data_IF_785349616715
#
_entry.id   IF_785349616715
#
_cell.length_a   1.000
_cell.length_b   1.000
_cell.length_c   1.000
_cell.angle_alpha   90.00
_cell.angle_beta   90.00
_cell.angle_gamma   90.00
#
_symmetry.space_group_name_H-M   'P 1'
#
loop_
_entity.id
_entity.type
_entity.pdbx_description
1 polymer ?
#
# COMPACT_ATOMS: atom_id res chain seq x y z
N UNK A 1 20.41 -23.20 56.84
CA UNK A 1 21.79 -22.17 56.41
C UNK A 1 21.39 -22.54 54.88
N UNK A 2 21.35 -23.71 54.31
CA UNK A 2 21.18 -24.16 52.94
C UNK A 2 19.94 -23.10 52.25
N UNK A 3 18.88 -23.39 52.92
CA UNK A 3 17.13 -22.79 52.47
C UNK A 3 17.26 -21.26 52.01
N UNK A 4 17.72 -21.10 52.97
CA UNK A 4 18.19 -19.66 52.63
C UNK A 4 18.59 -18.74 51.85
N UNK A 5 19.82 -19.65 51.65
CA UNK A 5 20.55 -19.46 50.11
C UNK A 5 20.06 -19.78 48.92
N UNK A 6 19.27 -20.74 48.95
CA UNK A 6 18.26 -21.30 47.79
C UNK A 6 16.89 -20.54 47.27
N UNK A 7 16.79 -19.56 48.78
CA UNK A 7 15.43 -19.03 48.33
C UNK A 7 15.92 -17.27 47.62
N UNK A 8 16.84 -17.07 48.48
CA UNK A 8 18.05 -15.84 47.91
C UNK A 8 18.31 -15.77 46.31
N UNK A 9 18.74 -16.80 46.21
CA UNK A 9 19.09 -17.69 44.27
C UNK A 9 17.63 -17.48 43.73
N UNK A 10 16.77 -17.89 43.69
CA UNK A 10 15.49 -18.17 43.53
C UNK A 10 15.27 -16.51 42.75
N UNK A 11 14.86 -15.94 44.12
CA UNK A 11 14.53 -14.26 44.40
C UNK A 11 15.49 -13.60 43.47
N UNK A 12 16.53 -13.90 43.42
CA UNK A 12 17.61 -12.70 42.25
C UNK A 12 17.82 -13.62 40.86
N UNK A 13 16.91 -14.47 41.02
CA UNK A 13 16.77 -15.07 38.93
C UNK A 13 15.30 -14.56 38.46
N UNK A 14 14.73 -14.28 39.61
CA UNK A 14 12.93 -13.99 39.02
C UNK A 14 13.34 -12.23 38.11
N UNK A 15 14.48 -11.73 38.55
CA UNK A 15 14.70 -10.58 38.41
C UNK A 15 14.92 -9.81 37.25
N UNK A 16 16.16 -10.95 36.65
CA UNK A 16 16.66 -10.73 35.24
C UNK A 16 15.59 -10.94 34.26
N UNK A 17 14.42 -10.92 34.39
CA UNK A 17 13.57 -11.27 33.25
C UNK A 17 12.80 -10.09 32.81
N UNK A 18 12.95 -8.67 32.92
CA UNK A 18 12.88 -7.73 32.70
C UNK A 18 13.73 -7.62 31.21
N UNK A 19 13.32 -8.39 30.63
CA UNK A 19 13.77 -8.35 28.77
C UNK A 19 13.27 -6.61 28.32
N UNK A 20 14.38 -5.89 27.79
CA UNK A 20 13.70 -4.70 27.42
C UNK A 20 13.03 -5.14 26.28
N UNK A 21 11.72 -5.07 25.80
CA UNK A 21 11.48 -5.10 24.70
C UNK A 21 12.02 -3.58 24.02
N UNK A 22 13.10 -3.32 23.46
CA UNK A 22 13.25 -2.91 22.68
C UNK A 22 12.67 -2.84 21.35
N UNK A 23 11.05 -2.13 21.32
CA UNK A 23 10.37 -1.72 20.63
C UNK A 23 11.78 -1.19 19.03
N UNK A 24 11.78 -1.50 18.28
CA UNK A 24 12.83 -1.02 17.46
C UNK A 24 11.87 0.81 16.99
N UNK A 25 12.35 1.73 16.50
CA UNK A 25 11.60 2.92 17.00
C UNK A 25 11.17 2.99 15.38
N UNK A 26 9.74 3.17 15.51
CA UNK A 26 8.70 3.45 13.71
C UNK A 26 9.84 4.51 13.19
N UNK A 27 10.03 4.07 12.25
CA UNK A 27 10.41 5.28 10.93
C UNK A 27 9.18 6.03 10.38
N UNK A 28 9.34 7.44 10.46
CA UNK A 28 8.40 8.42 10.20
C UNK A 28 8.13 8.34 8.30
N UNK A 29 6.98 7.68 7.70
CA UNK A 29 6.76 7.11 6.79
C UNK A 29 5.91 8.38 6.31
N UNK A 30 5.77 8.79 4.54
CA UNK A 30 4.30 9.28 3.58
C UNK A 30 3.23 7.96 3.97
N UNK A 31 2.22 9.22 4.49
CA UNK A 31 0.66 8.58 3.88
C UNK A 31 0.65 8.38 2.66
N UNK A 32 0.35 7.62 2.04
CA UNK A 32 0.19 7.18 0.77
C UNK A 32 -1.39 6.59 0.42
N UNK A 33 -1.71 7.19 -0.50
CA UNK A 33 -3.06 6.44 -0.95
C UNK A 33 -2.69 4.68 -1.92
N UNK A 34 -3.82 4.24 -2.21
CA UNK A 34 -3.67 3.14 -2.85
C UNK A 34 -3.32 3.26 -4.45
N UNK A 35 -2.80 4.42 -5.01
CA UNK A 35 -1.92 4.53 -5.79
C UNK A 35 -2.43 3.87 -7.11
N UNK A 36 -4.02 3.75 -7.36
CA UNK A 36 -4.61 3.25 -8.34
C UNK A 36 -4.39 4.06 -10.03
N UNK A 37 -3.60 3.07 -10.93
CA UNK A 37 -3.35 3.48 -12.29
C UNK A 37 -3.97 2.09 -13.03
N UNK A 38 -5.05 2.95 -14.03
CA UNK A 38 -5.50 2.11 -14.59
C UNK A 38 -5.16 2.76 -16.65
N UNK A 39 -5.03 1.65 -17.30
CA UNK A 39 -4.09 2.32 -18.51
C UNK A 39 -4.39 1.10 -19.98
N UNK A 40 -5.29 1.93 -20.88
CA UNK A 40 -5.77 0.99 -22.11
C UNK A 40 -4.40 0.14 -22.61
N UNK A 41 -4.53 -0.72 -22.74
CA UNK A 41 -4.00 -1.67 -23.76
C UNK A 41 -4.50 -2.53 -25.20
N UNK A 42 -3.63 -3.18 -25.87
CA UNK A 42 -4.82 -3.58 -26.88
C UNK A 42 -5.60 -4.66 -26.41
N UNK A 43 -4.99 -5.44 -24.77
CA UNK A 43 -5.96 -6.66 -24.90
C UNK A 43 -6.93 -6.09 -23.22
N UNK A 44 -7.69 -4.97 -23.19
CA UNK A 44 -7.90 -4.21 -22.64
C UNK A 44 -7.64 -2.99 -21.78
N UNK A 45 -7.65 -3.12 -20.44
CA UNK A 45 -7.37 -2.43 -19.25
C UNK A 45 -6.03 -2.84 -17.77
N UNK A 46 -4.93 -2.36 -18.49
CA UNK A 46 -4.47 -2.86 -17.47
C UNK A 46 -4.19 -2.14 -16.10
N UNK A 47 -4.63 -2.38 -14.85
CA UNK A 47 -4.31 -2.21 -13.60
C UNK A 47 -2.96 -2.50 -12.51
N UNK A 48 -2.59 -1.54 -12.01
CA UNK A 48 -1.72 -1.71 -11.10
C UNK A 48 -1.84 -1.11 -9.84
N UNK A 49 -1.94 -0.95 -7.85
CA UNK A 49 -1.98 -0.29 -7.22
C UNK A 49 -0.31 -0.84 -6.48
N UNK A 50 -0.65 -0.14 -4.73
CA UNK A 50 0.07 -0.14 -4.16
C UNK A 50 -0.04 -1.23 -2.95
N UNK A 51 0.81 -2.20 -2.66
CA UNK A 51 1.00 -2.95 -1.44
C UNK A 51 1.60 -2.25 -0.41
N UNK A 52 0.71 -0.98 0.62
CA UNK A 52 0.77 -0.70 1.22
C UNK A 52 1.94 -0.65 2.77
N UNK A 53 2.82 0.26 2.90
CA UNK A 53 3.93 -0.95 4.35
C UNK A 53 3.21 -1.17 5.34
N UNK A 54 1.75 -0.71 5.65
CA UNK A 54 0.61 -0.98 6.55
C UNK A 54 -0.19 -1.95 6.18
N UNK A 55 -0.21 -2.68 4.92
CA UNK A 55 -1.28 -3.83 4.50
C UNK A 55 -0.76 -4.50 5.57
N UNK A 56 -1.55 -5.78 6.08
CA UNK A 56 -1.31 -7.27 6.50
C UNK A 56 -0.65 -7.94 5.55
N UNK A 57 0.33 -9.25 5.57
CA UNK A 57 0.63 -9.62 4.66
C UNK A 57 -0.59 -11.26 3.67
N UNK A 58 -1.24 -11.05 5.00
CA UNK A 58 -2.71 -11.83 4.60
C UNK A 58 -3.64 -10.46 3.43
N UNK A 59 -3.52 -9.71 3.16
CA UNK A 59 -4.09 -8.64 2.65
C UNK A 59 -4.54 -8.94 0.99
N UNK A 60 -5.39 -9.41 0.64
CA UNK A 60 -5.93 -9.83 -0.64
C UNK A 60 -6.93 -8.34 -1.41
N UNK A 61 -7.13 -8.10 -2.42
CA UNK A 61 -7.95 -7.38 -3.19
C UNK A 61 -8.59 -7.36 -4.02
N UNK A 62 -9.90 -7.02 -4.16
CA UNK A 62 -10.93 -7.13 -4.71
C UNK A 62 -10.85 -5.95 -5.90
N UNK A 63 -11.18 -5.79 -6.94
CA UNK A 63 -11.37 -5.04 -8.00
C UNK A 63 -12.89 -4.81 -8.34
N UNK A 64 -13.18 -3.28 -8.98
CA UNK A 64 -14.24 -2.89 -9.27
C UNK A 64 -14.37 -2.19 -10.44
N UNK A 65 -14.59 -2.50 -11.78
CA UNK A 65 -15.54 -1.87 -12.48
C UNK A 65 -16.69 -1.10 -12.75
N UNK A 66 -17.06 0.19 -12.90
CA UNK A 66 -18.39 0.60 -12.76
C UNK A 66 -19.47 0.47 -11.38
N UNK A 67 -18.75 -0.36 -10.59
CA UNK A 67 -19.43 -0.28 -9.15
C UNK A 67 -19.92 -1.79 -8.97
N UNK A 68 -19.31 -2.67 -10.32
CA UNK A 68 -19.23 -4.01 -10.25
C UNK A 68 -17.98 -4.52 -10.09
N UNK A 69 -17.90 -5.48 -8.54
CA UNK A 69 -17.06 -6.77 -8.88
C UNK A 69 -16.58 -7.46 -9.86
N UNK A 70 -15.33 -7.61 -10.47
CA UNK A 70 -14.90 -8.35 -11.52
C UNK A 70 -13.77 -9.19 -11.39
N UNK A 71 -13.56 -9.39 -9.69
CA UNK A 71 -12.55 -10.50 -9.86
C UNK A 71 -13.48 -11.95 -8.97
N UNK A 72 -13.14 -13.11 -8.70
CA UNK A 72 -14.53 -14.08 -8.18
C UNK A 72 -13.63 -13.69 -6.98
N UNK A 73 -12.16 -14.28 -6.77
CA UNK A 73 -12.10 -14.19 -5.14
C UNK A 73 -10.87 -13.14 -5.38
N UNK A 74 -10.42 -12.60 -3.71
CA UNK A 74 -9.30 -11.72 -3.94
C UNK A 74 -7.99 -11.98 -3.90
N UNK A 75 -7.35 -10.85 -5.16
CA UNK A 75 -6.27 -11.15 -5.59
C UNK A 75 -5.01 -11.26 -4.47
N UNK A 76 -4.45 -11.95 -4.34
CA UNK A 76 -3.14 -12.37 -2.96
C UNK A 76 -1.78 -12.59 -3.40
N UNK A 77 -1.44 -12.94 -4.53
CA UNK A 77 -0.52 -12.76 -4.99
C UNK A 77 0.56 -11.71 -6.28
N UNK A 78 -0.32 -10.69 -5.89
CA UNK A 78 -0.28 -9.26 -7.32
C UNK A 78 -0.75 -8.26 -6.88
N UNK A 79 -0.55 -6.94 -7.14
CA UNK A 79 -1.39 -5.96 -7.08
C UNK A 79 -1.08 -5.37 -8.29
N UNK A 80 -1.80 -6.25 -9.52
CA UNK A 80 -2.44 -5.81 -10.79
C UNK A 80 -2.97 -6.99 -11.27
N UNK A 81 -4.02 -6.31 -12.33
CA UNK A 81 -5.04 -7.09 -13.24
C UNK A 81 -4.95 -6.60 -14.32
N UNK A 82 -5.51 -7.38 -15.14
CA UNK A 82 -5.83 -7.30 -16.56
C UNK A 82 -7.61 -7.62 -16.84
N UNK A 83 -7.94 -6.26 -16.99
CA UNK A 83 -9.59 -6.45 -16.88
C UNK A 83 -9.79 -6.15 -18.69
N UNK A 84 -9.97 -7.72 -19.56
CA UNK A 84 -10.64 -7.97 -20.67
C UNK A 84 -11.47 -6.91 -21.49
N UNK A 85 -12.20 -6.81 -20.59
CA UNK A 85 -13.96 -5.81 -20.96
C UNK A 85 -13.59 -4.44 -20.72
N UNK A 86 -12.69 -4.11 -19.70
CA UNK A 86 -12.47 -2.37 -19.93
C UNK A 86 -12.32 -1.71 -21.01
N UNK A 87 -12.71 -0.59 -20.91
CA UNK A 87 -12.63 0.34 -21.75
C UNK A 87 -12.35 1.97 -21.30
N UNK A 88 -11.69 2.73 -22.04
CA UNK A 88 -11.28 3.91 -21.84
C UNK A 88 -12.37 4.76 -20.82
N UNK A 89 -13.79 4.72 -20.95
CA UNK A 89 -14.64 5.05 -20.22
C UNK A 89 -14.88 4.44 -19.13
N UNK A 90 -14.42 3.42 -18.83
CA UNK A 90 -14.40 2.29 -17.23
C UNK A 90 -13.81 3.60 -16.38
N UNK A 91 -14.33 3.16 -14.84
CA UNK A 91 -13.89 3.60 -13.75
C UNK A 91 -13.53 2.52 -12.51
N UNK A 92 -12.62 2.39 -12.46
CA UNK A 92 -12.11 1.29 -11.51
C UNK A 92 -12.05 2.03 -9.56
N UNK A 93 -11.94 1.25 -8.63
CA UNK A 93 -11.90 1.07 -7.14
C UNK A 93 -11.55 -0.23 -7.30
N UNK A 94 -10.28 -0.38 -6.23
CA UNK A 94 -9.81 -1.22 -5.45
C UNK A 94 -9.85 -1.32 -4.24
N UNK A 95 -10.51 -2.19 -3.84
CA UNK A 95 -10.69 -2.74 -1.90
C UNK A 95 -9.79 -3.40 -1.26
N UNK A 96 -9.44 -3.10 -0.75
CA UNK A 96 -8.40 -4.09 0.56
C UNK A 96 -9.38 -5.31 1.27
N UNK A 97 -8.88 -6.44 1.02
CA UNK A 97 -9.44 -7.01 1.98
C UNK A 97 -8.86 -8.06 2.47
N UNK A 98 -9.24 -8.14 4.46
CA UNK A 98 -8.40 -9.06 5.21
C UNK A 98 -9.25 -9.59 5.90
N UNK A 99 -8.87 -10.55 5.90
CA UNK A 99 -10.04 -11.90 6.95
C UNK A 99 -11.36 -12.43 6.32
N UNK A 100 -11.27 -12.11 4.97
CA UNK A 100 -12.80 -11.93 4.33
C UNK A 100 -13.92 -10.63 4.07
N UNK A 101 -12.75 -9.55 4.91
CA UNK A 101 -13.53 -8.18 4.66
C UNK A 101 -13.10 -6.85 4.22
N UNK A 102 -14.02 -6.58 3.74
CA UNK A 102 -13.14 -4.91 2.91
C UNK A 102 -12.97 -4.20 4.02
N UNK A 103 -11.68 -3.86 4.12
CA UNK A 103 -11.09 -2.86 5.03
C UNK A 103 -10.21 -1.34 4.26
N UNK A 104 -10.71 -1.28 3.06
CA UNK A 104 -10.01 0.14 2.69
C UNK A 104 -10.57 0.19 1.06
N UNK A 105 -10.70 1.09 0.92
CA UNK A 105 -10.69 1.29 -0.84
C UNK A 105 -10.17 2.32 -1.43
N UNK A 106 -9.87 2.44 -2.66
CA UNK A 106 -9.13 3.60 -3.32
C UNK A 106 -10.31 5.04 -3.33
N UNK A 107 -9.53 5.51 -4.25
CA UNK A 107 -10.34 6.36 -5.20
C UNK A 107 -10.65 6.06 -6.69
N UNK A 108 -11.73 6.60 -6.62
CA UNK A 108 -12.21 6.05 -8.40
C UNK A 108 -11.30 6.78 -9.57
N UNK A 109 -10.64 5.76 -10.23
CA UNK A 109 -9.40 6.03 -11.16
C UNK A 109 -10.40 5.88 -13.05
N UNK A 110 -9.92 6.99 -13.38
CA UNK A 110 -10.33 6.79 -14.57
C UNK A 110 -9.11 6.00 -15.65
N UNK A 111 -9.41 5.45 -16.99
CA UNK A 111 -8.61 5.26 -17.58
C UNK A 111 -7.20 6.01 -18.36
N UNK A 112 -6.02 6.09 -18.42
CA UNK A 112 -5.69 6.69 -18.89
C UNK A 112 -5.14 5.87 -20.84
N UNK A 113 -5.26 6.80 -21.42
CA UNK A 113 -5.99 6.52 -22.70
C UNK A 113 -4.74 6.25 -23.56
N UNK A 114 -3.32 6.85 -23.28
CA UNK A 114 -1.98 6.13 -23.36
C UNK A 114 -1.66 5.66 -22.20
N UNK A 115 -0.39 5.41 -22.44
CA UNK A 115 0.50 4.43 -21.34
C UNK A 115 1.41 5.30 -20.84
N UNK A 116 0.98 7.15 -20.92
CA UNK A 116 2.05 8.32 -19.89
C UNK A 116 0.71 8.64 -19.77
N UNK A 117 1.11 9.94 -18.52
CA UNK A 117 0.21 10.87 -18.24
C UNK A 117 1.12 12.05 -18.51
N UNK A 118 0.65 13.00 -19.22
CA UNK A 118 1.24 14.31 -19.37
C UNK A 118 0.84 15.06 -18.46
N UNK A 119 1.91 15.96 -17.81
CA UNK A 119 1.92 16.96 -16.80
C UNK A 119 2.33 18.39 -17.54
N UNK A 120 1.08 19.08 -18.26
CA UNK A 120 1.56 20.30 -18.78
C UNK A 120 2.13 20.93 -17.75
N UNK A 121 3.76 21.52 -18.02
CA UNK A 121 4.36 22.32 -17.47
C UNK A 121 3.95 23.69 -18.09
N UNK A 122 4.16 25.38 -16.96
CA UNK A 122 4.28 26.22 -17.37
C UNK A 122 5.85 26.55 -17.27
N UNK A 123 6.23 26.42 -18.38
CA UNK A 123 7.81 26.74 -18.27
C UNK A 123 8.08 28.42 -18.16
N UNK A 124 8.96 29.04 -17.30
CA UNK A 124 9.46 30.22 -17.07
C UNK A 124 9.50 31.33 -18.08
N UNK A 125 9.42 32.08 -17.93
CA UNK A 125 9.90 33.29 -18.76
C UNK A 125 11.45 33.20 -19.08
N UNK A 126 11.73 34.37 -20.47
CA UNK A 126 13.24 34.18 -20.43
C UNK A 126 13.88 35.09 -19.56
N UNK A 127 13.48 35.92 -18.37
CA UNK A 127 13.86 36.55 -17.54
C UNK A 127 14.11 35.78 -16.08
N UNK A 128 14.20 34.09 -16.03
CA UNK A 128 14.32 33.63 -15.34
C UNK A 128 15.78 33.00 -14.91
N UNK A 129 16.45 33.29 -14.17
CA UNK A 129 17.58 33.10 -13.32
C UNK A 129 17.59 32.33 -11.99
N UNK A 130 17.95 31.13 -12.26
CA UNK A 130 17.93 30.18 -11.12
C UNK A 130 18.90 30.69 -10.03
N UNK A 131 18.05 31.42 -9.22
CA UNK A 131 18.68 31.73 -7.46
C UNK A 131 19.31 30.68 -6.58
N UNK A 132 19.74 29.73 -7.19
CA UNK A 132 20.22 28.26 -6.69
C UNK A 132 21.76 27.41 -6.77
N UNK A 133 22.49 28.33 -6.32
CA UNK A 133 23.91 27.89 -6.14
C UNK A 133 24.85 29.50 -5.37
N UNK A 134 24.63 29.13 -4.04
CA UNK A 134 25.99 29.81 -3.08
C UNK A 134 26.61 28.44 -2.16
#
# INVERSE_FOLDING_TARGET
MKHFFLKLKVFLFLLIIIGTNGQAATKQMEYLDRGVVAVKTNNGVFLSWRFLGNDDAKTGFNIYRDGVKINDTPITTKTNYVDGKGGTSSRYVVKAVLNNKEIDESASTSVWGQQYKTLTLKRPGTNYEANDMS
#
